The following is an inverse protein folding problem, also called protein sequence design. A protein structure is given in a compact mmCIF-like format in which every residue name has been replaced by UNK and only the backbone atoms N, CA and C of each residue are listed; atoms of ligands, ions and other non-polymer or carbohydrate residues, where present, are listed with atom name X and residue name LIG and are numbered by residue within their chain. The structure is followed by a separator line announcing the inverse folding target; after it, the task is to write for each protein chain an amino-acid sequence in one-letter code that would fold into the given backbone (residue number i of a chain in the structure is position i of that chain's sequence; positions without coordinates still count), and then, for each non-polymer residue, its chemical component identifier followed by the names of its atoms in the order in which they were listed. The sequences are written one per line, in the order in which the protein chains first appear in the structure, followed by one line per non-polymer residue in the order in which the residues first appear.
data_IF_729381113702
#
_entry.id   IF_729381113702
#
_cell.length_a   1.000
_cell.length_b   1.000
_cell.length_c   1.000
_cell.angle_alpha   90.00
_cell.angle_beta   90.00
_cell.angle_gamma   90.00
#
_symmetry.space_group_name_H-M   'P 1'
#
loop_
_entity.id
_entity.type
_entity.pdbx_description
1 polymer ?
#
# COMPACT_ATOMS: atom_id res chain seq x y z
N UNK A 1 -14.95 -3.03 -13.52
CA UNK A 1 -15.37 -3.22 -12.00
C UNK A 1 -13.74 -2.34 -11.69
N UNK A 2 -13.94 -1.58 -10.39
CA UNK A 2 -12.72 -1.30 -9.98
C UNK A 2 -13.41 -2.07 -8.54
N UNK A 3 -12.10 -1.86 -7.68
CA UNK A 3 -12.31 -2.26 -6.19
C UNK A 3 -11.28 -1.48 -5.66
N UNK A 4 -11.56 -0.84 -4.30
CA UNK A 4 -10.77 -0.69 -3.71
C UNK A 4 -10.02 -1.03 -2.58
N UNK A 5 -8.85 -0.99 -1.41
CA UNK A 5 -8.37 -1.11 -0.44
C UNK A 5 -7.28 -0.01 0.35
N UNK A 6 -7.42 0.45 1.44
CA UNK A 6 -6.76 1.57 2.15
C UNK A 6 -5.85 1.21 3.49
N UNK A 7 -5.14 1.24 3.68
CA UNK A 7 -4.64 1.48 5.00
C UNK A 7 -4.02 2.73 5.64
N UNK A 8 -4.13 3.03 6.55
CA UNK A 8 -4.30 4.46 7.29
C UNK A 8 -3.77 4.16 8.01
N UNK A 9 -2.41 5.22 8.42
CA UNK A 9 -1.78 5.73 9.86
C UNK A 9 -0.88 4.44 9.89
N UNK A 10 -0.24 3.77 8.48
CA UNK A 10 0.78 2.82 8.99
C UNK A 10 2.26 3.61 8.93
N UNK A 11 2.82 2.67 10.08
CA UNK A 11 4.30 3.57 10.48
C UNK A 11 5.10 3.41 9.91
N UNK A 12 5.39 3.76 8.31
CA UNK A 12 6.19 3.41 7.61
C UNK A 12 6.19 4.72 6.64
N UNK A 13 7.28 5.32 6.44
CA UNK A 13 7.86 6.51 5.60
C UNK A 13 7.13 6.46 4.28
N UNK A 14 6.34 7.57 3.71
CA UNK A 14 5.98 7.70 2.52
C UNK A 14 6.80 7.21 1.18
N UNK A 15 7.96 7.58 1.84
CA UNK A 15 8.71 7.61 0.50
C UNK A 15 9.41 6.19 0.67
N UNK A 16 9.63 5.02 1.80
CA UNK A 16 9.91 3.50 1.74
C UNK A 16 8.35 2.80 0.77
N UNK A 17 7.29 3.46 1.45
CA UNK A 17 6.10 2.73 0.62
C UNK A 17 5.85 3.01 -0.66
N UNK A 18 6.47 4.03 -0.68
CA UNK A 18 6.48 4.10 -2.47
C UNK A 18 7.51 3.68 -3.69
N UNK A 19 8.22 3.34 -2.59
CA UNK A 19 8.93 2.09 -3.42
C UNK A 19 8.79 1.11 -3.83
N UNK A 20 7.52 0.57 -2.60
CA UNK A 20 6.93 -0.58 -2.83
C UNK A 20 6.06 -0.83 -3.54
N UNK A 21 5.14 0.21 -3.71
CA UNK A 21 3.96 0.16 -4.70
C UNK A 21 4.30 0.13 -6.01
N UNK A 22 5.57 1.65 -6.40
CA UNK A 22 6.00 1.54 -7.87
C UNK A 22 6.20 0.10 -7.99
N UNK A 23 6.41 -1.04 -7.52
CA UNK A 23 6.80 -2.68 -8.15
C UNK A 23 5.63 -3.41 -8.81
N UNK A 24 4.80 -2.22 -8.29
CA UNK A 24 3.17 -3.60 -8.19
C UNK A 24 2.52 -2.94 -9.67
N UNK A 25 2.53 -1.31 -9.63
CA UNK A 25 1.85 -0.45 -10.19
C UNK A 25 1.47 -1.28 -11.66
N UNK A 26 0.75 -1.31 -12.28
CA UNK A 26 -0.03 -1.49 -13.85
C UNK A 26 0.86 -3.54 -13.63
N UNK A 27 1.11 -4.29 -13.09
CA UNK A 27 1.52 -5.76 -12.76
C UNK A 27 -0.05 -6.35 -12.94
N UNK A 28 -0.57 -7.59 -13.30
CA UNK A 28 -1.78 -8.77 -12.64
C UNK A 28 -1.41 -9.08 -11.28
N UNK A 29 -2.54 -9.23 -10.78
CA UNK A 29 -2.60 -9.14 -9.63
C UNK A 29 -1.79 -10.13 -8.96
N UNK A 30 -2.12 -11.31 -9.25
CA UNK A 30 -0.96 -12.67 -8.94
C UNK A 30 0.60 -12.15 -8.85
N UNK A 31 0.94 -11.85 -10.45
CA UNK A 31 2.60 -11.18 -10.45
C UNK A 31 2.66 -10.31 -9.10
N UNK A 32 1.62 -9.36 -9.08
CA UNK A 32 2.20 -7.88 -8.16
C UNK A 32 2.19 -9.15 -6.57
N UNK A 33 1.18 -10.03 -6.18
CA UNK A 33 1.41 -10.67 -5.02
C UNK A 33 3.07 -11.39 -4.78
N UNK A 34 3.29 -11.58 -6.45
CA UNK A 34 4.73 -12.78 -6.30
C UNK A 34 5.57 -11.78 -5.80
N UNK A 35 5.56 -10.79 -6.59
CA UNK A 35 6.90 -9.60 -6.50
C UNK A 35 6.68 -9.45 -4.92
N UNK A 36 5.73 -8.86 -4.26
CA UNK A 36 5.33 -8.19 -2.92
C UNK A 36 6.14 -9.61 -1.83
N UNK A 37 5.78 -10.91 -2.22
CA UNK A 37 6.21 -11.70 -1.41
C UNK A 37 7.92 -11.73 -1.27
N UNK A 38 8.22 -11.73 -2.41
CA UNK A 38 10.13 -11.54 -2.49
C UNK A 38 10.54 -10.30 -2.40
N UNK A 39 9.83 -9.66 -2.34
CA UNK A 39 10.42 -8.25 -2.41
C UNK A 39 11.18 -8.10 -0.73
N UNK A 40 12.61 -7.33 -0.67
CA UNK A 40 13.20 -7.44 0.65
C UNK A 40 12.69 -6.26 1.34
N UNK A 41 12.01 -5.75 1.38
CA UNK A 41 11.14 -4.09 1.92
C UNK A 41 10.53 -4.50 2.80
N UNK A 42 10.59 -3.98 4.24
CA UNK A 42 9.76 -4.37 4.94
C UNK A 42 8.23 -3.92 5.09
N UNK A 43 8.65 -2.71 3.79
CA UNK A 43 6.84 -2.10 3.81
C UNK A 43 5.97 -3.17 2.67
N UNK A 44 6.76 -4.29 1.91
CA UNK A 44 6.38 -4.97 1.31
C UNK A 44 5.20 -5.96 1.61
N UNK A 45 5.64 -6.09 3.31
CA UNK A 45 4.48 -6.25 4.27
C UNK A 45 2.70 -6.08 3.93
N UNK A 46 3.21 -5.10 4.44
CA UNK A 46 1.97 -4.25 4.92
C UNK A 46 1.47 -3.97 3.41
N UNK A 47 2.02 -3.57 2.24
CA UNK A 47 1.21 -3.66 1.11
C UNK A 47 0.58 -4.54 0.42
N UNK A 48 1.17 -6.09 0.74
CA UNK A 48 0.82 -7.21 0.24
C UNK A 48 -0.80 -7.55 0.92
N UNK A 49 -0.50 -6.72 2.02
CA UNK A 49 -2.28 -7.04 3.09
C UNK A 49 -2.81 -6.27 2.24
N UNK A 50 -2.60 -4.42 2.20
CA UNK A 50 -3.77 -3.66 0.98
C UNK A 50 -4.04 -4.60 -0.31
N UNK A 51 -3.11 -4.78 -1.00
CA UNK A 51 -3.17 -5.78 -1.91
C UNK A 51 -4.19 -6.77 -1.87
N UNK A 52 -4.02 -7.95 -0.70
CA UNK A 52 -4.97 -8.97 -0.85
C UNK A 52 -6.60 -8.52 -0.67
N UNK A 53 -6.55 -7.26 0.69
CA UNK A 53 -7.90 -6.62 0.71
C UNK A 53 -8.38 -6.44 -0.40
N UNK A 54 -7.87 -5.54 -1.68
CA UNK A 54 -8.27 -4.77 -2.61
C UNK A 54 -9.03 -5.98 -3.08
N UNK A 55 -8.54 -7.10 -3.78
CA UNK A 55 -8.32 -8.23 -4.53
C UNK A 55 -9.95 -9.09 -3.44
N UNK A 56 -9.70 -9.21 -2.29
CA UNK A 56 -10.83 -9.45 -1.71
C UNK A 56 -12.40 -8.42 -2.04
N UNK A 57 -11.78 -7.38 -1.59
CA UNK A 57 -13.27 -6.50 -2.14
C UNK A 57 -13.59 -6.63 -3.74
N UNK A 58 -12.64 -7.08 -4.73
CA UNK A 58 -13.00 -7.33 -5.93
C UNK A 58 -14.34 -8.80 -6.19
N UNK A 59 -13.64 -9.60 -5.64
CA UNK A 59 -14.16 -10.91 -5.77
C UNK A 59 -15.62 -10.61 -4.67
N UNK A 60 -15.85 -9.91 -3.80
CA UNK A 60 -16.88 -9.75 -3.13
C UNK A 60 -17.88 -8.87 -3.95
N UNK A 61 -17.33 -7.67 -4.84
CA UNK A 61 -18.20 -7.07 -5.74
C UNK A 61 -18.79 -7.86 -7.07
N UNK A 62 -18.12 -8.44 -7.53
CA UNK A 62 -17.96 -9.30 -9.04
C UNK A 62 -18.39 -10.69 -9.27
N UNK A 63 -18.03 -11.06 -7.65
CA UNK A 63 -18.23 -12.60 -7.57
C UNK A 63 -16.76 -13.58 -8.60
N UNK A 64 -17.55 -14.87 -8.85
CA UNK A 64 -16.58 -15.37 -10.21
C UNK A 64 -16.92 -15.55 -11.18
N UNK A 65 -17.34 -14.04 -11.66
CA UNK A 65 -17.11 -13.53 -13.02
C UNK A 65 -16.40 -12.36 -13.30
N UNK A 66 -15.74 -12.09 -12.62
CA UNK A 66 -14.99 -10.98 -12.50
C UNK A 66 -13.69 -11.35 -13.44
N UNK A 67 -13.06 -10.98 -14.42
CA UNK A 67 -11.74 -11.34 -15.07
C UNK A 67 -10.76 -11.45 -13.91
N UNK A 68 -9.60 -11.01 -15.56
CA UNK A 68 -7.85 -11.25 -14.49
C UNK A 68 -8.08 -9.95 -13.85
N UNK A 69 -7.66 -9.80 -12.68
CA UNK A 69 -7.12 -8.74 -11.97
C UNK A 69 -5.84 -7.52 -12.15
N UNK A 70 -5.78 -6.75 -12.38
CA UNK A 70 -5.15 -6.01 -12.32
C UNK A 70 -4.47 -5.03 -11.73
N UNK A 71 -3.50 -4.85 -11.14
CA UNK A 71 -3.15 -3.46 -10.24
C UNK A 71 -3.10 -1.72 -11.33
N UNK A 72 -4.62 -1.27 -11.08
CA UNK A 72 -4.34 -0.39 -11.90
C UNK A 72 -3.63 1.14 -11.37
N UNK A 73 -4.02 1.30 -10.17
CA UNK A 73 -3.23 2.13 -9.62
C UNK A 73 -2.76 1.98 -7.94
N UNK A 74 -1.93 2.59 -7.73
CA UNK A 74 -1.35 2.18 -6.36
C UNK A 74 -0.59 3.22 -5.96
N UNK A 75 -0.36 3.99 -4.83
CA UNK A 75 -0.39 5.12 -4.42
C UNK A 75 0.38 5.14 -2.58
N UNK A 76 0.89 6.21 -2.45
CA UNK A 76 0.89 6.61 -1.10
C UNK A 76 0.96 7.89 -0.79
N UNK A 77 0.07 8.47 0.45
CA UNK A 77 -0.56 9.59 0.41
C UNK A 77 0.12 9.70 1.73
N UNK A 78 1.17 11.24 2.18
CA UNK A 78 1.12 11.62 4.06
C UNK A 78 0.55 11.38 4.64
N UNK A 79 0.54 10.64 5.78
CA UNK A 79 -0.33 10.90 7.03
C UNK A 79 -0.02 11.73 7.62
N UNK A 80 -0.62 11.71 9.21
CA UNK A 80 0.41 13.02 9.52
C UNK A 80 1.33 12.46 10.60
N UNK A 81 2.43 13.36 11.09
CA UNK A 81 3.66 13.15 11.86
C UNK A 81 3.57 13.31 12.72
N UNK A 82 3.35 11.83 13.50
CA UNK A 82 3.32 12.11 15.13
C UNK A 82 4.61 12.96 16.13
N UNK A 83 4.64 13.79 16.22
CA UNK A 83 5.35 14.21 16.99
C UNK A 83 5.58 13.73 18.45
N UNK A 84 6.80 13.64 19.06
CA UNK A 84 7.00 13.09 20.48
C UNK A 84 8.43 13.58 21.03
N UNK A 85 8.04 14.03 22.30
CA UNK A 85 9.10 14.31 23.28
C UNK A 85 9.49 13.73 24.10
N UNK A 86 10.79 13.71 24.24
CA UNK A 86 11.58 12.80 25.22
C UNK A 86 12.61 13.88 26.41
N UNK A 87 11.84 13.65 27.02
CA UNK A 87 12.66 14.54 28.04
C UNK A 87 14.31 14.01 28.31
N UNK A 88 14.73 14.66 28.64
CA UNK A 88 16.23 14.36 29.06
C UNK A 88 16.87 14.62 30.43
N UNK A 89 17.47 13.94 30.98
CA UNK A 89 18.31 14.19 32.38
C UNK A 89 18.43 15.68 32.57
N UNK A 90 19.30 16.00 32.10
CA UNK A 90 19.06 17.76 32.14
C UNK A 90 18.56 18.47 31.82
N UNK A 91 17.25 18.03 31.14
CA UNK A 91 15.98 19.16 31.08
C UNK A 91 15.99 19.26 29.56
N UNK A 92 16.97 18.42 28.65
CA UNK A 92 16.71 19.01 27.26
C UNK A 92 15.43 18.03 26.94
N UNK A 93 14.95 18.26 26.19
CA UNK A 93 14.32 17.73 25.09
C UNK A 93 14.36 17.49 23.72
N UNK A 94 14.09 16.40 23.31
CA UNK A 94 14.07 16.48 21.81
C UNK A 94 12.74 15.83 21.13
N UNK A 95 12.84 16.37 19.61
CA UNK A 95 11.39 15.58 18.71
C UNK A 95 11.74 14.26 18.17
N UNK A 96 10.55 13.70 18.59
CA UNK A 96 11.15 12.19 17.52
C UNK A 96 9.82 12.66 16.57
N UNK A 97 10.25 12.08 15.24
CA UNK A 97 9.16 12.54 14.42
C UNK A 97 8.87 10.94 13.95
N UNK A 98 7.51 10.65 13.71
CA UNK A 98 6.67 9.19 13.60
C UNK A 98 5.77 9.43 12.50
N UNK A 99 6.39 9.19 11.36
CA UNK A 99 5.80 9.35 9.71
C UNK A 99 4.83 8.26 9.83
N UNK A 100 3.57 8.81 9.30
CA UNK A 100 2.75 7.87 8.38
C UNK A 100 2.82 8.03 7.45
N UNK A 101 1.82 6.78 7.24
CA UNK A 101 1.48 6.75 5.56
C UNK A 101 -0.15 6.19 4.86
N UNK A 102 -0.94 6.71 3.76
CA UNK A 102 -1.70 5.99 3.70
C UNK A 102 -1.68 5.28 2.18
N UNK A 103 -1.99 3.80 2.62
CA UNK A 103 -1.73 3.07 1.39
C UNK A 103 -2.73 2.47 0.86
N UNK A 104 -2.96 3.12 -0.61
CA UNK A 104 -4.31 2.72 -1.55
C UNK A 104 -3.79 2.03 -2.83
N UNK A 105 -4.65 1.06 -3.03
CA UNK A 105 -3.83 -0.03 -3.64
C UNK A 105 -5.69 0.09 -4.73
N UNK A 106 -5.89 -0.09 -6.47
CA UNK A 106 -6.88 -0.22 -6.67
C UNK A 106 -6.52 -1.25 -8.01
N UNK A 107 -7.59 -2.41 -8.06
CA UNK A 107 -7.65 -3.74 -8.85
C UNK A 107 -8.96 -3.39 -9.70
N UNK A 108 -8.39 -3.73 -10.96
CA UNK A 108 -9.66 -3.51 -11.47
C UNK A 108 -9.04 -4.90 -12.58
N UNK A 109 -10.72 -5.24 -13.13
CA UNK A 109 -10.92 -6.35 -14.21
C UNK A 109 -10.67 -5.96 -16.10
N UNK A 110 -10.35 -4.59 -15.80
CA UNK A 110 -10.62 -4.00 -16.91
C UNK A 110 -9.04 -3.99 -17.93
N UNK A 111 -8.78 -5.06 -18.50
CA UNK A 111 -7.61 -5.31 -19.29
C UNK A 111 -6.55 -4.11 -19.60
N UNK A 112 -7.83 -2.80 -19.89
CA UNK A 112 -6.62 -1.76 -20.33
C UNK A 112 -6.05 -0.97 -19.32
N UNK A 113 -6.20 -1.46 -18.04
CA UNK A 113 -5.86 -1.17 -16.80
C UNK A 113 -4.52 -1.16 -16.32
N UNK A 114 -4.29 -2.45 -17.24
CA UNK A 114 -2.90 -3.05 -16.90
C UNK A 114 -2.20 -3.24 -18.40
N UNK A 115 -2.20 -2.57 -19.18
CA UNK A 115 -1.32 -2.24 -20.16
C UNK A 115 -0.71 -0.82 -20.09
N UNK A 116 -0.90 -0.09 -19.38
CA UNK A 116 -0.34 1.10 -19.34
C UNK A 116 0.89 1.28 -18.14
#
# INVERSE_FOLDING_TARGET
MEARAKARYVRVTPQKARRVVDLIRGLPADQAQAVLQFAPQAASETVGKVLASAIANADHIAGRDRGMLWVSSAFVDEGPTLKRFRPRAQGRGYRINKRTSHITVIVSDDSEGGNR
#
